data_IF_815150125552
#
_entry.id   IF_815150125552
#
_cell.length_a   1.000
_cell.length_b   1.000
_cell.length_c   1.000
_cell.angle_alpha   90.00
_cell.angle_beta   90.00
_cell.angle_gamma   90.00
#
_symmetry.space_group_name_H-M   'P 1'
#
loop_
_entity.id
_entity.type
_entity.pdbx_description
1 polymer ?
#
# COMPACT_ATOMS: atom_id res chain seq x y z
N UNK A 1 -19.80 -27.44 -37.68
CA UNK A 1 -20.19 -26.83 -36.63
C UNK A 1 -20.17 -27.92 -34.91
N UNK A 2 -18.75 -27.58 -34.77
CA UNK A 2 -18.72 -28.37 -33.86
C UNK A 2 -19.35 -28.70 -32.32
N UNK A 3 -19.83 -29.81 -32.82
CA UNK A 3 -20.83 -30.36 -31.40
C UNK A 3 -19.83 -30.09 -29.97
N UNK A 4 -19.62 -29.13 -28.80
CA UNK A 4 -19.32 -29.12 -28.12
C UNK A 4 -20.26 -29.61 -27.36
N UNK A 5 -20.36 -30.81 -26.72
CA UNK A 5 -20.59 -31.96 -25.78
C UNK A 5 -20.35 -31.40 -24.80
N UNK A 6 -21.60 -31.11 -24.07
CA UNK A 6 -21.55 -30.60 -22.75
C UNK A 6 -20.91 -31.02 -21.44
N UNK A 7 -20.03 -32.14 -21.19
CA UNK A 7 -18.80 -32.96 -20.84
C UNK A 7 -17.83 -32.23 -21.22
N UNK A 8 -17.43 -31.68 -22.07
CA UNK A 8 -15.99 -30.94 -22.59
C UNK A 8 -16.65 -29.54 -21.86
N UNK A 9 -17.72 -28.97 -21.78
CA UNK A 9 -17.97 -28.04 -21.03
C UNK A 9 -17.61 -27.85 -19.59
N UNK A 10 -18.27 -29.11 -18.99
CA UNK A 10 -17.92 -29.10 -17.86
C UNK A 10 -16.67 -29.44 -17.42
N UNK A 11 -15.74 -30.00 -18.08
CA UNK A 11 -14.59 -30.36 -17.71
C UNK A 11 -14.11 -28.71 -17.91
N UNK A 12 -14.21 -28.00 -19.10
CA UNK A 12 -13.23 -26.75 -19.18
C UNK A 12 -13.58 -25.77 -18.01
N UNK A 13 -14.72 -25.89 -17.74
CA UNK A 13 -14.86 -25.42 -16.30
C UNK A 13 -14.45 -25.57 -14.95
N UNK A 14 -14.28 -26.80 -14.79
CA UNK A 14 -13.21 -26.97 -13.74
C UNK A 14 -11.93 -26.52 -13.90
N UNK A 15 -11.28 -26.96 -15.18
CA UNK A 15 -9.92 -26.30 -15.17
C UNK A 15 -10.01 -25.14 -15.02
N UNK A 16 -11.03 -24.38 -15.78
CA UNK A 16 -10.85 -22.65 -15.10
C UNK A 16 -10.90 -22.66 -14.15
N UNK A 17 -11.98 -23.15 -12.99
CA UNK A 17 -11.42 -22.57 -11.83
C UNK A 17 -10.16 -22.93 -11.05
N UNK A 18 -9.53 -24.34 -11.72
CA UNK A 18 -8.27 -25.12 -11.13
C UNK A 18 -7.10 -23.88 -11.30
N UNK A 19 -7.57 -23.29 -12.68
CA UNK A 19 -6.62 -22.51 -12.57
C UNK A 19 -6.34 -21.22 -11.77
N UNK A 20 -7.13 -20.38 -12.12
CA UNK A 20 -8.03 -19.51 -11.25
C UNK A 20 -7.60 -19.80 -9.87
N UNK A 21 -7.12 -21.19 -9.22
CA UNK A 21 -7.01 -21.00 -7.56
C UNK A 21 -5.48 -21.43 -7.37
N UNK A 22 -5.03 -22.19 -8.25
CA UNK A 22 -3.26 -21.88 -8.45
C UNK A 22 -2.86 -20.43 -8.53
N UNK A 23 -3.47 -19.69 -9.62
CA UNK A 23 -2.99 -18.40 -9.56
C UNK A 23 -3.18 -17.48 -8.76
N UNK A 24 -4.18 -17.71 -8.12
CA UNK A 24 -4.92 -17.10 -6.52
C UNK A 24 -3.29 -17.46 -5.56
N UNK A 25 -2.83 -18.52 -5.38
CA UNK A 25 -2.07 -18.97 -4.43
C UNK A 25 -0.71 -18.62 -4.75
N UNK A 26 -0.44 -18.57 -5.91
CA UNK A 26 0.77 -17.98 -6.47
C UNK A 26 0.75 -16.23 -5.57
N UNK A 27 -0.30 -15.97 -6.50
CA UNK A 27 -0.29 -14.36 -5.69
C UNK A 27 0.11 -14.66 -4.36
N UNK A 28 -0.73 -15.09 -4.03
CA UNK A 28 -0.98 -15.25 -2.18
C UNK A 28 0.66 -15.18 -1.53
N UNK A 29 1.73 -16.22 -2.27
CA UNK A 29 2.59 -16.75 -1.90
C UNK A 29 3.66 -15.17 -2.03
N UNK A 30 3.42 -14.91 -3.33
CA UNK A 30 4.19 -13.14 -3.62
C UNK A 30 4.59 -12.48 -2.64
N UNK A 31 2.97 -11.67 -2.11
CA UNK A 31 2.48 -10.95 -1.27
C UNK A 31 3.45 -11.46 0.23
N UNK A 32 2.54 -12.77 0.52
CA UNK A 32 3.56 -13.27 1.87
C UNK A 32 5.24 -13.44 1.48
N UNK A 33 5.17 -13.83 0.75
CA UNK A 33 6.99 -13.45 0.65
C UNK A 33 7.86 -12.02 0.35
N UNK A 34 7.07 -11.12 0.14
CA UNK A 34 7.18 -9.25 0.13
C UNK A 34 6.78 -8.99 1.86
N UNK A 35 6.25 -9.73 2.67
CA UNK A 35 5.98 -9.18 3.50
C UNK A 35 6.31 -9.90 5.00
N UNK A 36 7.22 -10.98 4.48
CA UNK A 36 8.30 -11.94 4.90
C UNK A 36 9.66 -10.98 4.94
N UNK A 37 10.02 -10.81 3.89
CA UNK A 37 11.21 -9.66 3.41
C UNK A 37 11.31 -8.53 4.11
N UNK A 38 10.03 -7.90 4.46
CA UNK A 38 9.85 -6.54 4.88
C UNK A 38 9.58 -6.37 6.24
N UNK A 39 9.26 -8.18 7.08
CA UNK A 39 9.05 -7.81 8.43
C UNK A 39 10.32 -8.49 8.94
N UNK A 40 11.16 -8.75 8.29
CA UNK A 40 12.44 -9.36 9.01
C UNK A 40 13.56 -8.20 8.44
N UNK A 41 12.93 -7.09 7.66
CA UNK A 41 14.02 -5.67 7.61
C UNK A 41 13.35 -4.69 8.80
N UNK A 42 12.04 -5.05 9.23
CA UNK A 42 11.26 -4.17 10.25
C UNK A 42 11.97 -4.94 11.59
N UNK A 43 12.33 -6.11 11.53
CA UNK A 43 12.73 -6.84 12.91
C UNK A 43 14.14 -6.30 13.19
N UNK A 44 14.96 -6.46 12.17
CA UNK A 44 16.31 -5.30 12.07
C UNK A 44 16.30 -4.08 12.45
N UNK A 45 15.54 -3.13 12.38
CA UNK A 45 15.37 -1.85 12.57
C UNK A 45 14.89 -1.69 14.33
N UNK A 46 13.90 -2.68 14.64
CA UNK A 46 13.27 -2.94 15.45
C UNK A 46 14.33 -3.44 16.94
N UNK A 47 15.67 -4.17 16.47
CA UNK A 47 16.75 -4.00 17.19
C UNK A 47 17.08 -2.96 17.31
N UNK A 48 16.69 -1.54 17.29
CA UNK A 48 17.21 -0.06 17.00
C UNK A 48 15.56 0.79 17.89
N UNK A 49 14.63 0.39 18.26
CA UNK A 49 13.42 0.63 18.74
C UNK A 49 13.42 1.02 20.16
N UNK A 50 14.29 2.16 20.88
CA UNK A 50 13.71 2.32 21.87
C UNK A 50 12.11 2.27 22.41
N UNK A 51 12.25 1.91 23.63
CA UNK A 51 10.18 1.43 24.09
C UNK A 51 9.76 3.24 24.48
N UNK A 52 8.67 2.84 24.33
CA UNK A 52 7.12 3.69 24.30
C UNK A 52 7.17 5.15 24.49
N UNK A 53 6.50 5.61 23.45
CA UNK A 53 6.45 7.17 23.42
C UNK A 53 5.77 8.11 24.78
N UNK A 54 7.05 8.50 25.53
CA UNK A 54 6.99 10.12 26.40
C UNK A 54 7.30 11.09 25.41
N UNK A 55 6.33 11.98 25.87
CA UNK A 55 6.20 13.48 24.86
C UNK A 55 7.32 13.75 24.54
N UNK A 56 6.99 14.08 22.95
CA UNK A 56 8.37 15.12 22.05
C UNK A 56 8.65 16.00 22.29
N UNK A 57 9.13 16.68 23.13
CA UNK A 57 10.22 17.28 23.12
C UNK A 57 10.87 17.44 21.38
N UNK A 58 10.58 18.24 20.40
CA UNK A 58 11.94 18.43 19.31
C UNK A 58 13.26 17.84 19.38
N UNK A 59 12.89 16.59 19.28
CA UNK A 59 14.36 16.19 19.11
C UNK A 59 15.32 16.79 18.06
N UNK A 60 16.90 16.61 18.30
CA UNK A 60 17.78 17.60 17.48
C UNK A 60 17.92 16.19 15.81
N UNK A 61 18.34 16.70 14.74
CA UNK A 61 18.30 16.06 13.45
C UNK A 61 19.29 15.46 13.84
N UNK A 62 19.00 14.10 13.63
CA UNK A 62 20.54 13.16 13.54
C UNK A 62 21.24 13.11 12.35
N UNK A 63 22.49 13.64 13.18
CA UNK A 63 23.57 14.13 12.52
C UNK A 63 24.76 13.46 11.54
N UNK A 64 23.81 12.25 10.90
CA UNK A 64 24.12 11.06 10.29
C UNK A 64 24.03 10.46 8.92
N UNK A 65 23.10 11.49 7.92
CA UNK A 65 23.07 11.24 6.87
C UNK A 65 24.11 12.29 6.10
N UNK A 66 24.29 11.03 5.29
CA UNK A 66 25.52 11.72 4.23
C UNK A 66 24.78 12.76 3.17
N UNK A 67 25.09 14.02 2.95
CA UNK A 67 24.70 15.50 2.52
C UNK A 67 24.46 14.65 0.55
N UNK A 68 25.42 13.92 0.62
CA UNK A 68 25.72 13.73 -0.82
C UNK A 68 24.59 12.87 -1.07
N UNK A 69 23.57 11.50 -0.09
CA UNK A 69 22.29 10.87 -0.69
C UNK A 69 21.45 11.76 -0.50
N UNK A 70 21.41 12.76 0.20
CA UNK A 70 20.21 13.94 0.38
C UNK A 70 20.33 14.37 -1.10
N UNK A 71 21.20 15.20 -1.41
CA UNK A 71 21.24 15.76 -2.77
C UNK A 71 20.98 14.69 -4.10
N UNK A 72 21.25 13.43 -4.10
CA UNK A 72 21.53 12.45 -5.08
C UNK A 72 19.21 12.70 -4.70
N UNK A 73 18.65 12.32 -3.89
CA UNK A 73 17.20 11.49 -3.55
C UNK A 73 16.72 13.40 -4.37
N UNK A 74 16.87 14.09 -3.78
CA UNK A 74 15.70 14.87 -4.29
C UNK A 74 16.25 15.53 -5.90
N UNK A 75 17.54 15.29 -6.14
CA UNK A 75 17.91 15.32 -7.41
C UNK A 75 16.97 14.80 -8.48
N UNK A 76 16.89 13.28 -8.33
CA UNK A 76 16.10 12.25 -8.24
C UNK A 76 14.48 12.47 -8.74
N UNK A 77 14.00 13.43 -7.27
CA UNK A 77 12.58 13.55 -7.36
C UNK A 77 12.35 14.81 -8.15
N UNK A 78 13.21 16.15 -8.03
CA UNK A 78 13.35 16.99 -8.96
C UNK A 78 13.15 16.40 -10.63
N UNK A 79 13.81 15.84 -10.90
CA UNK A 79 14.23 15.22 -12.27
C UNK A 79 12.62 14.43 -12.98
N UNK A 80 11.72 13.67 -11.70
CA UNK A 80 10.92 12.75 -11.94
C UNK A 80 9.64 13.56 -11.81
N UNK A 81 9.31 14.58 -11.26
CA UNK A 81 7.97 15.70 -10.83
C UNK A 81 8.32 16.94 -11.85
N UNK A 82 8.82 16.80 -12.40
CA UNK A 82 9.66 18.06 -12.97
C UNK A 82 9.12 19.44 -12.46
N UNK A 83 8.89 20.54 -12.91
CA UNK A 83 8.57 21.88 -12.47
C UNK A 83 7.18 22.10 -11.65
N UNK A 84 7.31 21.04 -11.61
CA UNK A 84 5.68 21.18 -10.59
C UNK A 84 5.69 20.87 -8.87
N UNK A 85 5.30 22.41 -8.94
CA UNK A 85 5.90 22.60 -7.27
C UNK A 85 5.00 22.04 -6.45
N UNK A 86 5.29 21.08 -5.79
CA UNK A 86 5.21 20.61 -4.56
C UNK A 86 4.60 21.47 -3.41
N UNK A 87 3.57 21.90 -3.34
CA UNK A 87 2.78 22.94 -2.57
C UNK A 87 2.39 23.07 -1.20
N UNK A 88 2.05 21.12 -0.65
CA UNK A 88 2.28 21.06 0.57
C UNK A 88 2.37 19.56 1.08
N UNK A 89 3.65 19.49 1.57
CA UNK A 89 3.49 17.84 2.08
C UNK A 89 3.14 17.96 3.57
N UNK A 90 1.97 17.95 4.36
CA UNK A 90 1.31 17.48 5.71
C UNK A 90 1.85 16.32 5.88
N UNK A 91 2.31 16.04 7.03
CA UNK A 91 2.09 14.44 7.22
C UNK A 91 0.87 14.09 7.94
N UNK A 92 0.55 13.35 7.26
CA UNK A 92 -0.81 13.05 8.17
C UNK A 92 -1.25 12.91 9.11
N UNK A 93 -1.53 14.24 9.69
CA UNK A 93 -1.72 14.29 11.42
C UNK A 93 -2.99 12.90 11.95
N UNK A 94 -2.69 12.21 12.87
CA UNK A 94 -2.85 10.94 13.20
C UNK A 94 -4.06 10.80 12.56
N UNK A 95 -4.54 10.01 11.84
CA UNK A 95 -5.83 9.20 11.45
C UNK A 95 -6.85 9.56 10.44
N UNK A 96 -6.20 10.73 9.39
CA UNK A 96 -7.30 11.11 8.74
C UNK A 96 -7.28 10.46 7.65
N UNK A 97 -6.44 9.34 7.07
CA UNK A 97 -6.46 9.18 5.53
C UNK A 97 -7.60 8.05 4.98
N UNK A 98 -7.67 6.97 5.67
CA UNK A 98 -8.49 5.86 5.15
C UNK A 98 -9.72 5.54 5.86
N UNK A 99 -9.43 5.58 7.08
CA UNK A 99 -10.54 5.24 8.25
C UNK A 99 -11.82 6.32 8.15
N UNK A 100 -11.11 7.69 7.80
CA UNK A 100 -12.13 8.72 7.96
C UNK A 100 -12.91 8.82 6.91
N UNK A 101 -12.35 8.45 5.77
CA UNK A 101 -12.92 8.38 4.10
C UNK A 101 -13.91 7.02 3.74
N UNK A 102 -13.46 5.71 4.54
CA UNK A 102 -14.36 4.98 4.97
C UNK A 102 -15.81 5.02 5.53
N UNK A 103 -15.23 5.87 6.68
CA UNK A 103 -16.27 6.32 7.43
C UNK A 103 -17.87 6.99 6.70
N UNK A 104 -16.98 8.47 6.29
CA UNK A 104 -18.44 9.28 5.93
C UNK A 104 -18.77 7.94 4.48
N UNK A 105 -18.25 7.99 3.33
CA UNK A 105 -18.75 7.10 2.72
C UNK A 105 -19.92 5.61 3.00
N UNK A 106 -19.53 5.48 4.36
CA UNK A 106 -20.54 4.69 4.57
C UNK A 106 -21.97 5.41 5.40
N UNK A 107 -21.46 6.09 6.18
CA UNK A 107 -22.70 7.00 6.41
C UNK A 107 -23.09 7.91 5.29
N UNK A 108 -22.37 8.57 4.56
CA UNK A 108 -23.21 9.15 2.93
C UNK A 108 -24.01 8.23 2.18
N UNK A 109 -23.76 6.83 2.63
CA UNK A 109 -24.34 6.10 1.41
C UNK A 109 -25.84 5.74 1.44
N UNK A 110 -26.71 6.30 2.60
CA UNK A 110 -27.76 6.57 2.68
C UNK A 110 -28.61 7.55 2.92
N UNK A 111 -27.94 8.91 2.50
CA UNK A 111 -28.35 10.23 2.68
C UNK A 111 -29.20 10.45 1.49
N UNK A 112 -30.44 10.56 2.07
CA UNK A 112 -31.95 10.77 0.63
C UNK A 112 -31.21 12.29 0.11
N UNK A 113 -31.17 11.96 -1.33
CA UNK A 113 -30.97 13.26 -2.53
C UNK A 113 -32.27 14.15 -1.54
N UNK A 114 -31.84 15.42 -1.60
CA UNK A 114 -32.30 16.46 -1.45
C UNK A 114 -33.33 16.80 -2.80
N UNK A 115 -34.21 17.03 -2.31
CA UNK A 115 -35.27 17.26 -3.75
C UNK A 115 -35.39 18.73 -3.95
N UNK A 116 -34.46 18.49 -5.20
CA UNK A 116 -34.27 19.83 -6.02
C UNK A 116 -36.16 20.97 -5.81
#
# INVERSE_FOLDING_TARGET
>A
MSTYTTLNAIRDIFVMYGIVIVVSMLVALVIRGIVMVLSRQAGKDAAKAPAKPASVAPQPIPTGIPQEHLAVITAAVAAMLGAHRLVRIEAPDRGFGWTSEARTVHHTSHAPRASH
#
